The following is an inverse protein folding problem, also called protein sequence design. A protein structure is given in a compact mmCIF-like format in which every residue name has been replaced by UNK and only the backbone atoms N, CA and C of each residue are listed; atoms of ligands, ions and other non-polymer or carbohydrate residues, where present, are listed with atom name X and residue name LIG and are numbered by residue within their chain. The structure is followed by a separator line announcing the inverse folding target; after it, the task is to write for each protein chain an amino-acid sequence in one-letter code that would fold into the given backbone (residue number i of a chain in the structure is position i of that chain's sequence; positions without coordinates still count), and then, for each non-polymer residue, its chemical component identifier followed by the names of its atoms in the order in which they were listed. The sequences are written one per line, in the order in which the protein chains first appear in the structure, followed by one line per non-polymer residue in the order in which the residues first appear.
data_IF_081785777462
#
_entry.id   IF_081785777462
#
_cell.length_a   1.000
_cell.length_b   1.000
_cell.length_c   1.000
_cell.angle_alpha   90.00
_cell.angle_beta   90.00
_cell.angle_gamma   90.00
#
_symmetry.space_group_name_H-M   'P 1'
#
loop_
_entity.id
_entity.type
_entity.pdbx_description
1 polymer ?
#
# COMPACT_ATOMS: atom_id res chain seq x y z
N UNK A 1 5.45 11.10 14.44
CA UNK A 1 5.97 11.71 13.83
C UNK A 1 6.90 10.96 13.12
N UNK A 2 8.14 10.23 13.19
CA UNK A 2 8.71 9.16 12.45
C UNK A 2 8.29 7.94 12.13
N UNK A 3 7.03 7.87 12.21
CA UNK A 3 5.79 6.58 11.52
C UNK A 3 4.91 7.23 10.47
N UNK A 4 4.55 8.57 10.58
CA UNK A 4 3.51 9.73 9.74
C UNK A 4 4.72 10.01 8.69
N UNK A 5 5.96 10.69 8.80
CA UNK A 5 7.17 10.20 7.53
C UNK A 5 7.68 9.29 6.64
N UNK A 6 7.71 8.36 7.88
CA UNK A 6 7.60 6.99 6.83
C UNK A 6 6.70 6.49 6.05
N UNK A 7 5.36 7.23 5.83
CA UNK A 7 4.46 6.44 5.40
C UNK A 7 4.04 7.30 4.04
N UNK A 8 4.75 8.69 4.24
CA UNK A 8 4.94 9.85 3.09
C UNK A 8 5.61 9.06 2.59
N UNK A 9 7.13 8.98 2.31
CA UNK A 9 8.25 8.42 1.52
C UNK A 9 7.61 6.87 1.27
N UNK A 10 6.95 5.90 1.70
CA UNK A 10 6.24 4.81 1.18
C UNK A 10 5.34 5.07 0.26
N UNK A 11 4.32 5.91 0.46
CA UNK A 11 3.83 6.39 -1.06
C UNK A 11 3.73 7.21 -1.92
N UNK A 12 5.03 7.91 -1.61
CA UNK A 12 5.82 8.72 -2.62
C UNK A 12 6.42 8.07 -3.49
N UNK A 13 7.03 7.18 -2.81
CA UNK A 13 8.42 6.40 -3.82
C UNK A 13 7.10 5.08 -4.91
N UNK A 14 5.84 4.82 -3.81
CA UNK A 14 5.18 3.75 -5.44
C UNK A 14 4.30 4.79 -5.81
N UNK A 15 4.11 5.87 -6.01
CA UNK A 15 3.12 6.56 -6.75
C UNK A 15 4.44 7.45 -8.08
N UNK A 16 6.00 7.68 -7.44
CA UNK A 16 6.64 8.20 -8.51
C UNK A 16 7.00 7.20 -8.98
N UNK A 17 7.09 5.81 -8.96
CA UNK A 17 7.39 4.88 -9.69
C UNK A 17 6.05 3.97 -10.76
N UNK A 18 5.01 4.39 -10.13
CA UNK A 18 3.93 4.45 -11.52
C UNK A 18 3.37 5.74 -12.22
N UNK A 19 3.70 6.56 -12.08
CA UNK A 19 4.38 7.80 -12.84
C UNK A 19 5.47 7.47 -13.50
N UNK A 20 6.39 7.56 -12.84
CA UNK A 20 7.90 7.41 -13.98
C UNK A 20 8.02 6.12 -14.69
N UNK A 21 7.42 5.11 -14.95
CA UNK A 21 7.52 3.63 -15.37
C UNK A 21 7.66 4.27 -17.00
N UNK A 22 6.49 4.82 -17.50
CA UNK A 22 6.43 4.77 -18.71
C UNK A 22 6.56 6.66 -18.83
N UNK A 23 6.82 7.11 -18.66
CA UNK A 23 7.22 8.68 -18.65
C UNK A 23 8.50 9.36 -19.84
N UNK A 24 8.49 10.14 -20.11
CA UNK A 24 9.96 10.97 -20.93
C UNK A 24 10.34 11.37 -19.43
N UNK A 25 11.72 11.99 -20.12
CA UNK A 25 12.70 12.22 -19.05
C UNK A 25 12.58 13.16 -18.48
N UNK A 26 11.66 14.46 -19.48
CA UNK A 26 11.31 15.92 -19.09
C UNK A 26 10.00 15.31 -18.08
N UNK A 27 8.88 14.24 -18.70
CA UNK A 27 7.82 14.07 -17.57
C UNK A 27 7.98 13.82 -15.90
N UNK A 28 9.01 12.64 -15.78
CA UNK A 28 10.10 12.16 -14.59
C UNK A 28 10.18 12.95 -14.03
N UNK A 29 10.93 13.94 -14.54
CA UNK A 29 11.11 15.26 -13.58
C UNK A 29 10.55 15.80 -13.09
N UNK A 30 9.59 16.60 -13.95
CA UNK A 30 8.16 17.03 -13.29
C UNK A 30 6.93 16.33 -12.29
N UNK A 31 7.46 15.25 -12.38
CA UNK A 31 6.71 14.11 -10.93
C UNK A 31 7.18 14.40 -10.09
N UNK A 32 8.50 14.40 -10.46
CA UNK A 32 9.62 13.74 -8.81
C UNK A 32 9.52 15.41 -8.09
N UNK A 33 9.62 16.64 -9.08
CA UNK A 33 9.34 17.98 -8.60
C UNK A 33 7.93 18.19 -8.04
N UNK A 34 6.48 17.64 -8.27
CA UNK A 34 5.23 17.89 -7.86
C UNK A 34 5.11 17.29 -6.32
N UNK A 35 5.89 15.79 -6.62
CA UNK A 35 5.84 15.05 -5.45
C UNK A 35 7.09 15.37 -4.28
N UNK A 36 7.90 15.95 -4.58
CA UNK A 36 8.72 16.24 -3.56
C UNK A 36 8.40 17.82 -2.95
N UNK A 37 7.72 18.86 -4.16
CA UNK A 37 7.41 19.73 -3.58
C UNK A 37 5.78 19.88 -3.08
N UNK A 38 5.46 18.48 -2.36
CA UNK A 38 3.68 18.14 -1.80
C UNK A 38 4.65 17.63 -0.31
N UNK A 39 5.53 16.93 -0.70
CA UNK A 39 5.61 15.68 0.62
C UNK A 39 6.60 16.73 1.50
N UNK A 40 7.52 17.07 1.20
CA UNK A 40 8.38 17.81 1.69
C UNK A 40 7.78 19.63 2.73
N UNK A 41 6.97 20.40 1.91
CA UNK A 41 6.32 21.65 3.02
C UNK A 41 5.60 20.56 3.47
N UNK A 42 4.50 19.95 3.57
CA UNK A 42 3.63 19.43 4.04
C UNK A 42 3.92 18.29 5.54
N UNK A 43 5.17 17.70 5.54
CA UNK A 43 6.41 17.35 6.34
C UNK A 43 6.40 18.13 7.18
N UNK A 44 7.04 19.33 6.67
CA UNK A 44 7.71 20.63 7.54
C UNK A 44 6.60 21.24 8.67
N UNK A 45 5.49 21.09 7.67
CA UNK A 45 4.46 21.55 8.37
C UNK A 45 3.82 20.74 9.92
N UNK A 46 3.65 19.58 9.15
CA UNK A 46 3.10 18.42 10.21
C UNK A 46 4.47 18.70 11.60
N UNK A 47 5.94 18.69 11.12
CA UNK A 47 6.63 18.88 12.01
C UNK A 47 6.60 20.02 13.05
N UNK A 48 6.63 20.66 12.41
CA UNK A 48 6.66 22.48 13.27
C UNK A 48 5.26 22.94 14.32
N UNK A 49 3.82 22.36 13.42
CA UNK A 49 2.85 22.73 13.74
C UNK A 49 2.07 21.64 15.02
N UNK A 50 2.81 20.51 14.74
CA UNK A 50 2.61 19.05 15.77
C UNK A 50 0.71 19.01 15.18
N UNK A 51 1.03 18.59 14.02
CA UNK A 51 -0.83 18.90 13.40
C UNK A 51 -0.88 18.02 12.45
N UNK A 52 -1.46 16.83 12.61
CA UNK A 52 -1.83 15.40 11.89
C UNK A 52 -2.57 15.59 10.78
N UNK A 53 -3.96 16.31 10.89
CA UNK A 53 -4.60 16.63 9.47
C UNK A 53 -5.00 16.24 8.45
N UNK A 54 -3.91 17.67 8.12
CA UNK A 54 -3.07 17.89 6.60
C UNK A 54 -2.26 16.67 6.20
N UNK A 55 -1.33 16.05 6.93
CA UNK A 55 -0.78 14.94 6.80
C UNK A 55 -1.55 13.31 6.16
N UNK A 56 -2.51 13.81 6.96
CA UNK A 56 -3.76 12.39 6.92
C UNK A 56 -4.57 12.86 5.44
N UNK A 57 -4.85 14.27 4.97
CA UNK A 57 -5.69 14.46 4.00
C UNK A 57 -4.96 14.06 2.68
N UNK A 58 -3.24 14.85 3.06
CA UNK A 58 -2.25 14.16 1.38
C UNK A 58 -1.94 12.99 1.48
N UNK A 59 -1.48 12.09 2.15
CA UNK A 59 -1.93 10.82 2.60
C UNK A 59 -2.37 9.87 1.73
N UNK A 60 -4.12 10.59 2.48
CA UNK A 60 -5.29 9.28 1.70
C UNK A 60 -5.44 10.04 0.48
N UNK A 61 -5.04 10.82 -0.20
CA UNK A 61 -4.96 11.86 -1.84
C UNK A 61 -4.72 10.82 -2.05
N UNK A 62 -2.83 10.81 -1.74
CA UNK A 62 -1.78 10.02 -2.43
C UNK A 62 -2.25 8.13 -2.81
N UNK A 63 -3.26 7.90 -2.00
CA UNK A 63 -2.96 6.25 -1.41
C UNK A 63 -4.33 6.08 -2.92
N UNK A 64 -5.51 7.21 -2.71
CA UNK A 64 -6.67 6.75 -3.37
C UNK A 64 -5.53 6.89 -5.13
N UNK A 65 -4.77 7.98 -5.89
CA UNK A 65 -4.14 7.88 -6.59
C UNK A 65 -3.34 6.67 -7.31
N UNK A 66 -2.71 5.93 -6.47
CA UNK A 66 -2.28 5.10 -6.48
C UNK A 66 -2.82 3.90 -6.82
N UNK A 67 -3.97 3.67 -5.59
CA UNK A 67 -4.94 2.50 -5.83
C UNK A 67 -5.67 2.43 -7.17
N UNK A 68 -6.17 3.97 -7.56
CA UNK A 68 -6.63 4.25 -9.08
C UNK A 68 -5.90 4.27 -10.47
N UNK A 69 -4.41 4.70 -10.27
CA UNK A 69 -3.33 3.78 -11.25
C UNK A 69 -3.06 2.81 -11.39
N UNK A 70 -2.86 1.94 -10.46
CA UNK A 70 -2.68 0.30 -10.13
C UNK A 70 -4.28 -0.56 -11.35
N UNK A 71 -4.89 -0.47 -10.31
CA UNK A 71 -6.58 -0.76 -10.79
C UNK A 71 -6.50 -0.61 -12.54
N UNK A 72 -6.56 0.82 -12.68
CA UNK A 72 -6.34 1.03 -14.31
C UNK A 72 -5.14 0.47 -15.21
N UNK A 73 -4.26 0.17 -14.48
CA UNK A 73 -2.90 -0.93 -15.38
C UNK A 73 -3.32 -2.28 -15.47
N UNK A 74 -3.91 -2.63 -14.07
CA UNK A 74 -4.33 -4.09 -14.06
C UNK A 74 -5.83 -4.80 -15.06
N UNK A 75 -6.64 -3.62 -15.56
CA UNK A 75 -7.31 -3.37 -16.00
C UNK A 75 -7.07 -3.57 -17.74
N UNK A 76 -5.82 -2.39 -18.04
CA UNK A 76 -5.35 -2.19 -19.13
C UNK A 76 -4.26 -3.07 -20.00
N UNK A 77 -3.65 -3.78 -19.31
CA UNK A 77 -2.62 -4.64 -19.26
C UNK A 77 -2.57 -5.84 -19.34
N UNK A 78 -3.56 -6.81 -17.99
CA UNK A 78 -3.90 -7.66 -17.92
C UNK A 78 -5.29 -8.65 -18.67
N UNK A 79 -3.88 -9.29 -19.67
CA UNK A 79 -5.35 -9.66 -20.75
C UNK A 79 -5.92 -11.03 -20.28
N UNK A 80 -5.61 -11.69 -19.76
CA UNK A 80 -6.66 -13.23 -19.16
C UNK A 80 -7.28 -12.60 -18.02
N UNK A 81 -8.67 -12.80 -18.24
CA UNK A 81 -9.66 -12.39 -16.94
C UNK A 81 -9.88 -12.81 -15.92
N UNK A 82 -9.28 -14.19 -15.90
CA UNK A 82 -8.98 -15.10 -14.50
C UNK A 82 -7.65 -14.17 -13.73
N UNK A 83 -6.84 -14.01 -14.61
CA UNK A 83 -5.30 -13.12 -13.71
C UNK A 83 -6.14 -11.49 -13.04
N UNK A 84 -6.58 -10.95 -13.91
CA UNK A 84 -7.42 -10.01 -13.74
C UNK A 84 -8.17 -10.22 -12.83
N UNK A 85 -9.04 -10.66 -12.56
CA UNK A 85 -10.24 -11.00 -11.45
C UNK A 85 -9.21 -11.11 -10.15
N UNK A 86 -8.16 -12.28 -10.18
CA UNK A 86 -7.38 -12.73 -9.03
C UNK A 86 -6.53 -11.26 -8.71
N UNK A 87 -6.19 -10.20 -9.32
CA UNK A 87 -5.30 -9.48 -8.76
C UNK A 87 -6.03 -8.22 -8.62
N UNK A 88 -7.15 -8.08 -8.62
CA UNK A 88 -8.24 -7.28 -8.23
C UNK A 88 -8.56 -7.60 -7.03
N UNK A 89 -8.97 -8.90 -6.75
CA UNK A 89 -9.12 -9.48 -5.36
C UNK A 89 -7.92 -9.16 -4.65
N UNK A 90 -6.67 -9.37 -4.99
CA UNK A 90 -5.39 -8.91 -3.68
C UNK A 90 -5.25 -7.62 -3.50
N UNK A 91 -5.92 -6.41 -4.46
CA UNK A 91 -6.03 -5.25 -4.59
C UNK A 91 -7.30 -4.95 -3.64
N UNK A 92 -8.53 -5.29 -3.74
CA UNK A 92 -9.53 -5.19 -2.58
C UNK A 92 -8.81 -5.65 -1.46
N UNK A 93 -8.51 -6.93 -1.20
CA UNK A 93 -8.10 -7.15 0.09
C UNK A 93 -7.00 -6.16 0.59
N UNK A 94 -5.63 -5.79 0.02
CA UNK A 94 -5.16 -4.87 0.18
C UNK A 94 -6.01 -3.50 0.73
N UNK A 95 -6.62 -3.15 -0.03
CA UNK A 95 -7.85 -2.04 0.35
C UNK A 95 -8.21 -2.14 1.60
N UNK A 96 -8.87 -3.01 1.80
CA UNK A 96 -9.40 -3.84 3.09
C UNK A 96 -8.71 -3.37 4.71
N UNK A 97 -7.53 -3.96 3.98
CA UNK A 97 -6.68 -4.27 5.24
C UNK A 97 -6.18 -2.82 5.38
N UNK A 98 -5.74 -1.56 4.71
CA UNK A 98 -5.54 -0.52 4.88
C UNK A 98 -6.77 0.14 5.61
N UNK A 99 -8.02 0.25 5.02
CA UNK A 99 -8.65 0.51 6.06
C UNK A 99 -9.34 -0.01 7.39
N UNK A 100 -8.99 -0.91 7.67
CA UNK A 100 -9.29 -2.00 8.71
C UNK A 100 -8.11 -1.04 9.40
N UNK A 101 -6.96 -1.01 9.44
CA UNK A 101 -5.61 -0.31 9.89
C UNK A 101 -6.29 0.93 10.58
N UNK A 102 -6.30 1.49 9.53
CA UNK A 102 -6.99 3.52 9.67
C UNK A 102 -7.96 3.38 10.84
N UNK A 103 -9.30 2.20 10.51
CA UNK A 103 -10.18 2.02 11.67
C UNK A 103 -9.87 1.92 13.17
N UNK A 104 -8.81 1.00 13.25
CA UNK A 104 -8.34 0.86 14.76
C UNK A 104 -7.44 2.37 14.97
N UNK A 105 -6.68 2.79 14.13
CA UNK A 105 -5.83 3.58 14.31
C UNK A 105 -7.09 5.08 14.56
N UNK A 106 -8.09 5.24 14.09
CA UNK A 106 -8.88 5.96 14.35
C UNK A 106 -9.53 6.25 15.95
N UNK A 107 -9.87 4.56 16.41
CA UNK A 107 -9.97 4.32 17.26
C UNK A 107 -8.71 4.76 18.81
N UNK A 108 -8.04 4.29 18.02
CA UNK A 108 -6.69 4.09 19.37
C UNK A 108 -6.69 5.90 19.61
N UNK A 109 -6.46 7.00 18.67
CA UNK A 109 -6.22 8.27 18.88
C UNK A 109 -7.44 8.98 19.38
N UNK A 110 -8.45 8.63 19.06
CA UNK A 110 -9.63 9.50 20.02
C UNK A 110 -10.09 8.47 21.14
N UNK A 111 -10.11 7.56 21.43
CA UNK A 111 -10.04 7.09 22.67
C UNK A 111 -9.05 6.66 23.29
N UNK A 112 -7.97 6.97 23.07
CA UNK A 112 -6.69 6.85 23.97
C UNK A 112 -6.68 6.28 25.55
N UNK A 113 -7.59 7.35 25.89
CA UNK A 113 -7.86 6.68 27.37
C UNK A 113 -8.66 6.15 27.81
N UNK A 114 -9.50 5.44 27.11
CA UNK A 114 -10.31 4.22 27.42
C UNK A 114 -9.62 2.71 26.87
N UNK A 115 -8.83 2.92 26.01
CA UNK A 115 -8.03 1.87 25.74
C UNK A 115 -6.84 1.49 26.51
N UNK A 116 -6.21 2.89 26.79
CA UNK A 116 -4.87 2.53 27.78
C UNK A 116 -5.73 1.69 28.90
N UNK A 117 -7.20 2.72 29.78
CA UNK A 117 -7.09 1.70 30.87
C UNK A 117 -8.28 0.70 30.96
N UNK A 118 -8.91 -0.10 29.63
CA UNK A 118 -8.84 -1.49 29.40
C UNK A 118 -7.45 -2.13 29.30
N UNK A 119 -6.62 -1.96 28.92
CA UNK A 119 -4.96 -2.71 28.55
C UNK A 119 -4.59 -2.57 30.22
N UNK A 120 -4.69 -1.81 30.76
CA UNK A 120 -4.33 -2.00 32.57
C UNK A 120 -5.24 -3.01 33.24
N UNK A 121 -6.35 -2.58 32.78
CA UNK A 121 -7.19 -3.63 34.27
C UNK A 121 -6.82 -4.98 32.93
N UNK A 122 -6.84 -5.09 31.96
CA UNK A 122 -6.85 -7.01 31.57
C UNK A 122 -5.52 -7.22 32.13
N UNK A 123 -4.45 -6.25 31.93
CA UNK A 123 -2.91 -7.11 32.18
C UNK A 123 -2.61 -7.98 30.93
N UNK A 124 -1.11 -8.41 31.45
CA UNK A 124 -0.32 -8.86 30.55
C UNK A 124 -0.95 -10.98 30.96
N UNK A 125 -0.83 -11.29 29.45
CA UNK A 125 -0.58 -11.41 28.36
C UNK A 125 -2.05 -10.77 27.45
N UNK A 126 -2.91 -10.85 27.95
CA UNK A 126 -3.89 -10.31 27.17
C UNK A 126 -4.07 -9.11 26.66
N UNK A 127 -3.83 -7.92 27.48
CA UNK A 127 -3.14 -6.51 27.08
C UNK A 127 -2.50 -6.40 25.84
N UNK A 128 -1.85 -7.30 25.04
CA UNK A 128 -1.42 -6.97 23.98
C UNK A 128 -2.48 -7.08 22.92
N UNK A 129 -3.92 -7.96 22.72
CA UNK A 129 -4.51 -7.67 21.87
C UNK A 129 -5.38 -6.57 21.42
N UNK A 130 -5.28 -5.57 23.18
CA UNK A 130 -5.69 -4.12 23.08
C UNK A 130 -4.93 -2.94 22.74
N UNK A 131 -3.78 -3.02 22.02
CA UNK A 131 -2.63 -2.57 21.48
C UNK A 131 -3.09 -2.13 20.15
N UNK A 132 -4.25 -1.17 19.74
CA UNK A 132 -4.60 -0.80 18.56
C UNK A 132 -3.97 -0.37 17.78
N UNK A 133 -2.88 0.32 18.23
CA UNK A 133 -1.57 0.88 17.17
C UNK A 133 -0.92 -0.18 17.00
N UNK A 134 -0.69 -1.18 17.09
CA UNK A 134 0.46 -2.19 17.10
C UNK A 134 -0.64 -3.03 16.06
N UNK A 135 -1.88 -3.09 15.89
CA UNK A 135 -2.25 -3.89 14.95
C UNK A 135 -2.75 -2.98 13.75
N UNK A 136 -2.59 -1.54 13.38
CA UNK A 136 -2.89 -1.13 12.80
C UNK A 136 -1.52 -0.93 11.66
N UNK A 137 -0.25 -1.14 12.53
CA UNK A 137 0.96 -1.06 11.44
C UNK A 137 0.85 -2.54 10.91
N UNK A 138 0.27 -3.51 11.67
CA UNK A 138 0.29 -4.71 11.14
C UNK A 138 -1.03 -4.99 9.53
N UNK A 139 -2.06 -4.54 9.93
CA UNK A 139 -2.68 -4.39 8.43
C UNK A 139 -2.74 -3.19 7.38
N UNK A 140 -1.82 -2.36 7.80
CA UNK A 140 -1.49 -1.27 7.03
C UNK A 140 -0.22 -1.44 6.31
N UNK A 141 0.68 -2.01 6.97
CA UNK A 141 1.92 -2.95 6.65
C UNK A 141 1.51 -4.15 5.55
N UNK A 142 0.75 -4.50 5.47
CA UNK A 142 0.33 -5.96 5.13
C UNK A 142 -0.97 -5.25 3.80
N UNK A 143 -1.75 -4.00 3.84
CA UNK A 143 -2.00 -3.21 2.59
C UNK A 143 -0.87 -2.79 1.45
N UNK A 144 0.33 -2.27 2.31
CA UNK A 144 1.54 -1.46 1.86
C UNK A 144 2.16 -2.50 0.74
N UNK A 145 2.92 -3.64 1.59
CA UNK A 145 3.25 -4.49 1.06
C UNK A 145 2.35 -5.34 -0.45
N UNK A 146 1.35 -5.30 0.01
CA UNK A 146 0.24 -5.62 -1.71
C UNK A 146 0.72 -4.73 -2.24
N UNK A 147 -0.05 -3.30 -2.35
CA UNK A 147 0.68 -2.20 -2.84
C UNK A 147 1.96 -2.21 -3.84
N UNK A 148 2.59 -2.12 -2.89
CA UNK A 148 4.62 -2.67 -3.67
C UNK A 148 4.26 -3.90 -4.66
N UNK A 149 3.82 -4.78 -4.50
CA UNK A 149 3.48 -6.03 -4.95
C UNK A 149 3.28 -5.83 -6.20
N UNK A 150 2.15 -5.41 -6.24
CA UNK A 150 1.55 -5.42 -6.94
C UNK A 150 1.76 -4.37 -8.26
N UNK A 151 2.61 -3.17 -7.73
CA UNK A 151 3.28 -2.09 -8.76
C UNK A 151 4.67 -2.53 -9.06
N UNK A 152 5.18 -3.20 -8.50
CA UNK A 152 6.55 -4.04 -9.30
C UNK A 152 6.00 -4.66 -10.42
N UNK A 153 4.77 -5.66 -9.68
CA UNK A 153 4.48 -6.95 -10.75
C UNK A 153 3.99 -6.12 -11.94
N UNK A 154 3.45 -5.07 -11.72
CA UNK A 154 3.13 -4.70 -13.31
C UNK A 154 3.54 -3.53 -14.07
N UNK A 155 4.24 -3.24 -13.27
CA UNK A 155 5.83 -2.80 -14.15
C UNK A 155 6.86 -3.66 -14.82
N UNK A 156 7.23 -4.55 -14.24
CA UNK A 156 7.62 -5.58 -14.68
C UNK A 156 7.52 -6.47 -15.74
N UNK A 157 5.79 -6.67 -15.88
CA UNK A 157 5.49 -7.05 -17.07
C UNK A 157 5.58 -6.35 -18.04
N UNK A 158 5.55 -5.33 -18.17
CA UNK A 158 5.88 -4.06 -19.38
C UNK A 158 6.67 -4.31 -19.97
N UNK A 159 8.30 -3.82 -19.03
CA UNK A 159 9.41 -4.66 -19.21
C UNK A 159 9.99 -6.04 -20.16
N UNK A 160 9.21 -7.14 -19.85
CA UNK A 160 8.92 -8.53 -20.37
C UNK A 160 9.45 -9.16 -19.72
N UNK A 161 10.13 -8.80 -18.17
CA UNK A 161 11.35 -10.06 -17.43
C UNK A 161 10.30 -10.48 -16.32
N UNK A 162 9.36 -11.65 -16.96
CA UNK A 162 8.64 -12.18 -15.67
C UNK A 162 9.35 -13.28 -14.76
N UNK A 163 10.67 -13.53 -15.42
CA UNK A 163 11.13 -14.32 -14.54
C UNK A 163 12.14 -14.21 -13.35
N UNK A 164 12.39 -12.99 -13.22
CA UNK A 164 13.15 -12.77 -11.47
C UNK A 164 11.96 -12.56 -10.66
N UNK A 165 10.40 -12.50 -10.76
CA UNK A 165 9.91 -11.34 -9.59
C UNK A 165 8.91 -12.79 -8.56
N UNK A 166 8.72 -13.72 -9.63
CA UNK A 166 8.16 -14.94 -8.61
C UNK A 166 8.45 -15.33 -7.23
N UNK A 167 9.68 -15.63 -7.39
CA UNK A 167 10.69 -16.10 -6.17
C UNK A 167 10.64 -14.88 -5.42
N UNK A 168 10.71 -14.03 -5.14
CA UNK A 168 10.45 -13.26 -3.78
C UNK A 168 9.70 -12.72 -2.88
N UNK A 169 8.36 -12.72 -3.54
CA UNK A 169 7.68 -12.21 -2.86
C UNK A 169 6.84 -13.25 -1.75
N UNK A 170 6.39 -12.85 -0.82
CA UNK A 170 5.61 -13.58 0.84
C UNK A 170 4.33 -13.56 0.19
N UNK A 171 3.57 -14.59 1.33
CA UNK A 171 2.03 -14.45 0.99
C UNK A 171 1.54 -13.42 1.27
N UNK A 172 0.73 -12.79 1.07
CA UNK A 172 -0.60 -13.38 0.55
C UNK A 172 -0.46 -13.52 -1.18
N UNK A 173 0.75 -12.60 -1.67
CA UNK A 173 1.12 -11.86 -3.22
C UNK A 173 1.52 -13.66 -3.70
N UNK A 174 2.61 -14.27 -3.11
CA UNK A 174 2.73 -15.61 -3.80
C UNK A 174 2.36 -16.47 -3.70
N UNK A 175 1.30 -16.63 -3.07
CA UNK A 175 -0.01 -17.56 -3.59
C UNK A 175 -0.71 -17.41 -4.28
N UNK A 176 -1.22 -16.03 -4.73
CA UNK A 176 -1.56 -15.79 -6.01
C UNK A 176 -0.99 -15.83 -6.93
N UNK A 177 0.23 -15.46 -7.30
CA UNK A 177 0.94 -15.81 -8.30
C UNK A 177 1.29 -16.86 -8.61
N UNK A 178 1.88 -17.81 -7.63
CA UNK A 178 1.98 -19.28 -7.95
C UNK A 178 0.61 -19.91 -8.41
N UNK A 179 -0.69 -19.44 -8.07
CA UNK A 179 -1.90 -20.06 -8.19
C UNK A 179 -2.33 -19.45 -10.29
N UNK A 180 -1.62 -18.16 -10.39
CA UNK A 180 -1.74 -17.75 -11.74
C UNK A 180 -1.49 -18.54 -12.59
N UNK A 181 -0.23 -19.01 -12.27
CA UNK A 181 1.18 -20.05 -12.60
C UNK A 181 0.68 -21.64 -13.71
N UNK A 182 -0.21 -21.91 -12.12
CA UNK A 182 -0.56 -22.96 -12.45
C UNK A 182 -1.99 -23.45 -13.46
N UNK A 183 -2.73 -21.73 -13.16
CA UNK A 183 -3.86 -22.10 -14.03
C UNK A 183 -3.09 -21.89 -15.86
N UNK A 184 -2.20 -21.31 -15.78
CA UNK A 184 -1.50 -21.18 -17.10
C UNK A 184 -1.31 -21.81 -17.59
N UNK A 185 0.07 -23.10 -16.87
CA UNK A 185 0.19 -24.41 -17.33
C UNK A 185 -0.74 -25.40 -17.62
N UNK A 186 -1.78 -25.08 -16.82
CA UNK A 186 -2.78 -26.33 -17.27
C UNK A 186 -3.47 -25.91 -18.92
N UNK A 187 -3.78 -24.65 -19.03
CA UNK A 187 -4.74 -23.48 -20.20
C UNK A 187 -3.48 -24.14 -21.56
N UNK A 188 -2.23 -24.74 -21.22
CA UNK A 188 -1.05 -24.65 -22.44
C UNK A 188 -1.46 -26.54 -23.05
N UNK A 189 -1.35 -27.30 -21.86
CA UNK A 189 -1.20 -28.56 -22.08
C UNK A 189 -2.72 -29.22 -22.63
N UNK A 190 -3.34 -28.20 -23.27
CA UNK A 190 -4.92 -28.94 -23.49
C UNK A 190 -5.08 -27.64 -24.94
#
# INVERSE_FOLDING_TARGET
MGDDLSMFLAVGALLHQLLCFEATPAQRRNYTLAILGVLIPVSTYHVVADEIYVHEIVFAAMVIMVVRKTRKLIRERVKNEEHKKRMGQLATFGIANFLFGYFLWSIDFHLCSYVTRVKHYVGLPWGFLFELHGWWHIFTGIGAYIGMALTEYLVTIVEGQTDRVEEGFVWPVRAVLRDLDASGRIKKNR
#
